data_IF_875278657837
#
_entry.id   IF_875278657837
#
_cell.length_a   1.000
_cell.length_b   1.000
_cell.length_c   1.000
_cell.angle_alpha   90.00
_cell.angle_beta   90.00
_cell.angle_gamma   90.00
#
_symmetry.space_group_name_H-M   'P 1'
#
loop_
_entity.id
_entity.type
_entity.pdbx_description
1 polymer ?
#
# COMPACT_ATOMS: atom_id res chain seq x y z
N UNK A 1 -70.93 -17.43 -28.45
CA UNK A 1 -69.74 -18.23 -28.47
C UNK A 1 -68.59 -17.47 -29.09
N UNK A 2 -67.95 -16.85 -28.53
CA UNK A 2 -66.57 -17.06 -28.08
C UNK A 2 -65.66 -17.51 -28.62
N UNK A 3 -64.64 -16.73 -29.12
CA UNK A 3 -63.26 -17.46 -29.63
C UNK A 3 -62.17 -15.86 -29.38
N UNK A 4 -62.00 -15.45 -28.15
CA UNK A 4 -61.02 -14.48 -28.11
C UNK A 4 -59.39 -15.02 -28.17
N UNK A 5 -58.52 -15.02 -29.25
CA UNK A 5 -57.19 -15.48 -29.14
C UNK A 5 -56.65 -14.93 -28.87
N UNK A 6 -55.69 -15.14 -27.37
CA UNK A 6 -54.57 -14.10 -26.80
C UNK A 6 -53.39 -14.18 -27.08
N UNK A 7 -53.58 -12.92 -28.08
CA UNK A 7 -52.22 -12.69 -28.33
C UNK A 7 -50.91 -12.54 -27.45
N UNK A 8 -49.86 -13.15 -27.01
CA UNK A 8 -48.90 -13.21 -26.16
C UNK A 8 -47.37 -12.15 -26.64
N UNK A 9 -47.93 -10.78 -26.22
CA UNK A 9 -46.71 -10.03 -26.79
C UNK A 9 -45.57 -10.10 -25.64
N UNK A 10 -44.79 -11.20 -26.20
CA UNK A 10 -42.86 -11.30 -25.60
C UNK A 10 -42.89 -9.98 -25.63
N UNK A 11 -42.25 -9.15 -24.28
CA UNK A 11 -41.91 -8.54 -24.13
C UNK A 11 -40.36 -8.91 -23.70
N UNK A 12 -39.57 -8.67 -24.38
CA UNK A 12 -38.36 -8.68 -24.82
C UNK A 12 -37.25 -7.46 -23.93
N UNK A 13 -37.77 -7.88 -22.77
CA UNK A 13 -36.54 -6.98 -21.87
C UNK A 13 -35.33 -7.13 -22.27
N UNK A 14 -34.65 -5.96 -22.95
CA UNK A 14 -33.54 -5.16 -23.11
C UNK A 14 -32.98 -5.09 -22.11
N UNK A 15 -31.93 -6.02 -20.95
CA UNK A 15 -31.38 -5.99 -20.11
C UNK A 15 -30.14 -5.44 -20.77
N UNK A 16 -29.96 -3.46 -20.78
CA UNK A 16 -29.10 -2.88 -20.65
C UNK A 16 -27.79 -3.32 -19.64
N UNK A 17 -27.15 -4.25 -19.70
CA UNK A 17 -25.89 -4.04 -18.95
C UNK A 17 -25.38 -2.75 -18.72
N UNK A 18 -25.24 -2.29 -17.65
CA UNK A 18 -23.90 -0.88 -17.74
C UNK A 18 -22.91 -1.78 -17.34
N UNK A 19 -22.13 -2.18 -18.48
CA UNK A 19 -20.98 -2.12 -17.83
C UNK A 19 -20.09 -0.85 -17.30
N UNK A 20 -20.50 -0.79 -16.14
CA UNK A 20 -19.10 -0.04 -15.15
C UNK A 20 -18.19 -0.22 -15.70
N UNK A 21 -17.44 0.12 -16.55
CA UNK A 21 -16.00 0.02 -17.06
C UNK A 21 -15.39 0.85 -15.90
N UNK A 22 -14.84 -0.18 -14.96
CA UNK A 22 -13.80 0.22 -13.76
C UNK A 22 -12.95 1.12 -13.62
N UNK A 23 -13.07 2.27 -13.73
CA UNK A 23 -12.32 3.35 -14.30
C UNK A 23 -11.30 3.39 -13.73
N UNK A 24 -10.16 2.56 -13.82
CA UNK A 24 -8.86 2.68 -12.87
C UNK A 24 -8.57 3.86 -12.61
N UNK A 25 -8.77 4.60 -11.63
CA UNK A 25 -8.37 6.03 -11.33
C UNK A 25 -7.10 5.81 -10.94
N UNK A 26 -5.78 5.98 -11.85
CA UNK A 26 -4.39 5.35 -12.01
C UNK A 26 -3.59 6.57 -11.11
N UNK A 27 -4.24 7.48 -10.37
CA UNK A 27 -3.85 8.84 -9.85
C UNK A 27 -4.01 8.52 -8.13
N UNK A 28 -3.37 9.44 -7.61
CA UNK A 28 -3.70 9.44 -6.01
C UNK A 28 -4.94 10.42 -6.29
N UNK A 29 -5.73 9.95 -4.58
CA UNK A 29 -7.53 10.23 -4.85
C UNK A 29 -6.95 11.65 -4.00
N UNK A 30 -7.70 12.50 -4.84
CA UNK A 30 -7.57 13.82 -3.61
C UNK A 30 -8.04 14.22 -2.69
N UNK A 31 -7.71 15.25 -1.52
CA UNK A 31 -7.68 15.03 -0.87
C UNK A 31 -9.39 15.36 -0.51
N UNK A 32 -10.00 14.39 0.47
CA UNK A 32 -11.19 14.76 0.87
C UNK A 32 -11.38 15.86 1.93
N UNK A 33 -11.84 15.66 3.12
CA UNK A 33 -12.51 15.99 4.32
C UNK A 33 -11.15 17.05 5.13
N UNK A 34 -11.44 18.27 5.21
CA UNK A 34 -10.54 19.30 5.67
C UNK A 34 -9.21 18.44 7.02
N UNK A 35 -9.34 17.93 7.46
CA UNK A 35 -8.78 17.25 8.41
C UNK A 35 -8.39 15.72 7.69
N UNK A 36 -8.49 15.13 7.17
CA UNK A 36 -8.04 13.82 6.18
C UNK A 36 -6.47 13.81 5.98
N UNK A 37 -5.96 12.34 5.87
CA UNK A 37 -4.26 12.41 6.10
C UNK A 37 -3.76 11.50 5.07
N UNK A 38 -2.39 11.90 4.75
CA UNK A 38 -1.93 10.99 3.13
C UNK A 38 -1.19 10.33 4.19
N UNK A 39 -1.00 8.96 4.02
CA UNK A 39 -0.03 7.96 4.26
C UNK A 39 0.78 7.14 3.04
N UNK A 40 2.06 7.58 2.53
CA UNK A 40 2.80 7.24 1.72
C UNK A 40 3.57 6.45 2.06
N UNK A 41 4.61 5.93 1.04
CA UNK A 41 5.98 5.16 1.68
C UNK A 41 6.13 4.63 0.04
N UNK A 42 7.98 3.60 0.05
CA UNK A 42 7.86 2.58 -0.56
C UNK A 42 8.01 1.44 -0.55
N UNK A 43 8.15 0.11 -0.91
CA UNK A 43 8.41 -1.10 -0.39
C UNK A 43 9.49 -1.48 -1.75
N UNK A 44 10.29 -1.79 -1.61
CA UNK A 44 10.84 -3.14 -2.67
C UNK A 44 11.76 -3.87 -2.05
N UNK A 45 11.88 -5.00 -2.01
CA UNK A 45 12.29 -6.47 -1.68
C UNK A 45 13.14 -7.61 -2.66
N UNK A 46 14.05 -7.31 -2.48
CA UNK A 46 15.53 -8.25 -2.79
C UNK A 46 14.52 -10.07 -2.29
N UNK A 47 14.95 -10.63 -3.29
CA UNK A 47 14.34 -12.36 -2.80
C UNK A 47 15.91 -13.26 -3.27
N UNK A 48 16.63 -13.36 -2.25
CA UNK A 48 18.22 -13.99 -2.98
C UNK A 48 17.85 -15.24 -2.26
N UNK A 49 17.91 -16.41 -3.45
CA UNK A 49 17.63 -17.58 -3.44
C UNK A 49 16.40 -18.16 -2.58
N UNK A 50 15.54 -17.07 -2.07
CA UNK A 50 14.31 -17.47 -1.38
C UNK A 50 13.58 -18.11 -2.44
N UNK A 51 13.05 -19.79 -1.79
CA UNK A 51 12.75 -20.80 -2.62
C UNK A 51 12.91 -20.75 -3.51
N UNK A 52 14.50 -20.80 -3.67
CA UNK A 52 15.17 -20.85 -5.34
C UNK A 52 15.32 -19.55 -6.27
N UNK A 53 14.61 -18.51 -5.63
CA UNK A 53 13.95 -17.35 -6.35
C UNK A 53 15.37 -16.48 -6.37
N UNK A 54 16.21 -15.72 -7.25
CA UNK A 54 16.64 -14.33 -6.93
C UNK A 54 15.76 -13.13 -7.60
N UNK A 55 15.33 -12.40 -7.11
CA UNK A 55 14.42 -11.23 -7.89
C UNK A 55 14.50 -9.89 -7.52
N UNK A 56 14.18 -8.97 -7.68
CA UNK A 56 14.17 -7.71 -7.85
C UNK A 56 12.53 -7.65 -7.28
N UNK A 57 11.49 -7.10 -6.57
CA UNK A 57 10.04 -7.52 -6.32
C UNK A 57 9.92 -5.78 -5.88
N UNK A 58 8.91 -5.21 -6.68
CA UNK A 58 8.98 -3.77 -6.70
C UNK A 58 7.03 -3.61 -7.11
N UNK A 59 6.81 -3.75 -8.31
CA UNK A 59 5.16 -3.72 -8.60
C UNK A 59 4.44 -4.73 -7.72
N UNK A 60 2.97 -4.22 -7.23
CA UNK A 60 2.05 -5.18 -6.95
C UNK A 60 2.29 -5.77 -5.48
N UNK A 61 3.01 -5.39 -4.58
CA UNK A 61 3.46 -5.95 -3.47
C UNK A 61 2.17 -5.04 -2.35
N UNK A 62 1.19 -6.12 -1.95
CA UNK A 62 0.47 -5.75 -1.18
C UNK A 62 0.78 -5.24 0.28
N UNK A 63 0.38 -3.90 0.39
CA UNK A 63 1.12 -3.14 2.02
C UNK A 63 0.30 -3.09 3.08
N UNK A 64 0.36 -3.94 3.99
CA UNK A 64 -0.46 -3.63 5.24
C UNK A 64 0.39 -2.66 5.89
N UNK A 65 -1.20 -1.24 6.41
CA UNK A 65 -0.41 -0.44 7.39
C UNK A 65 -1.81 -0.60 8.56
N UNK A 66 -1.15 -0.15 9.41
CA UNK A 66 -1.90 0.09 10.33
C UNK A 66 -1.80 1.27 10.94
N UNK A 67 -3.18 1.71 11.26
CA UNK A 67 -3.46 3.20 12.13
C UNK A 67 -4.21 3.33 13.24
N UNK A 68 -3.17 3.71 14.43
CA UNK A 68 -4.23 4.53 15.72
C UNK A 68 -5.25 5.48 15.51
N UNK A 69 -5.80 5.90 15.22
CA UNK A 69 -6.84 6.86 15.05
C UNK A 69 -8.01 7.15 16.11
N UNK A 70 -8.65 8.39 16.19
CA UNK A 70 -9.30 8.53 16.94
C UNK A 70 -10.92 8.62 16.27
N UNK A 71 -11.64 7.86 16.97
CA UNK A 71 -13.12 7.49 16.47
C UNK A 71 -14.23 7.77 17.42
N UNK A 72 -14.64 8.92 17.57
CA UNK A 72 -15.51 9.28 18.77
C UNK A 72 -14.83 9.39 19.78
N UNK A 73 -13.52 10.30 19.59
CA UNK A 73 -12.79 10.20 20.98
C UNK A 73 -12.17 8.81 21.37
N UNK A 74 -12.56 7.72 20.82
CA UNK A 74 -12.08 6.60 21.52
C UNK A 74 -10.58 6.01 20.73
N UNK A 75 -9.39 5.82 20.93
CA UNK A 75 -8.51 5.50 20.01
C UNK A 75 -8.86 4.17 19.82
N UNK A 76 -9.07 3.63 18.28
CA UNK A 76 -9.16 2.29 17.75
C UNK A 76 -7.95 2.26 16.29
N UNK A 77 -7.85 0.92 16.27
CA UNK A 77 -7.03 0.53 15.40
C UNK A 77 -7.64 -0.28 14.37
N UNK A 78 -7.18 0.64 13.22
CA UNK A 78 -7.70 0.08 12.12
C UNK A 78 -6.59 -0.36 10.93
N UNK A 79 -6.89 -1.59 10.41
CA UNK A 79 -6.05 -2.04 9.07
C UNK A 79 -6.17 -1.75 7.73
N UNK A 80 -5.10 -1.31 6.78
CA UNK A 80 -5.62 -0.81 5.39
C UNK A 80 -4.52 -1.33 4.92
N UNK A 81 -4.74 -1.83 3.57
CA UNK A 81 -4.05 -2.58 2.75
C UNK A 81 -4.31 -1.21 1.42
N UNK A 82 -3.11 -1.12 0.61
CA UNK A 82 -2.46 0.00 -0.54
C UNK A 82 -1.83 -1.62 -1.24
N UNK A 83 -1.52 -1.23 -2.60
CA UNK A 83 -0.71 -2.24 -3.61
C UNK A 83 0.16 -0.78 -4.32
N UNK A 84 1.62 -1.35 -4.18
CA UNK A 84 2.39 -0.84 -4.77
C UNK A 84 2.56 -0.49 -6.34
N UNK A 85 2.87 0.56 -7.00
CA UNK A 85 2.91 1.10 -7.87
C UNK A 85 3.77 0.00 -8.85
N UNK A 86 4.95 -0.01 -9.85
CA UNK A 86 5.76 -0.06 -10.85
C UNK A 86 6.75 0.02 -10.23
N UNK A 87 7.41 1.04 -9.14
CA UNK A 87 8.49 1.86 -8.75
C UNK A 87 8.59 1.51 -7.10
N UNK A 88 7.69 0.42 -6.77
CA UNK A 88 7.41 0.21 -5.31
C UNK A 88 6.78 1.02 -4.12
N UNK A 89 6.61 2.16 -4.99
CA UNK A 89 5.87 3.22 -3.88
C UNK A 89 3.82 2.75 -3.94
N UNK A 90 4.03 3.48 -2.51
CA UNK A 90 2.18 3.11 -2.49
C UNK A 90 1.90 4.36 -1.62
N UNK A 91 0.23 4.75 -1.87
CA UNK A 91 0.07 6.22 -0.98
C UNK A 91 -1.59 5.12 -0.36
N UNK A 92 -1.99 5.79 0.69
CA UNK A 92 -3.30 5.77 1.31
C UNK A 92 -4.24 7.06 1.70
N UNK A 93 -5.21 7.72 1.04
CA UNK A 93 -5.40 9.07 0.63
C UNK A 93 -6.26 9.02 1.69
N UNK A 94 -6.66 9.51 1.89
CA UNK A 94 -8.08 10.41 2.95
C UNK A 94 -8.54 9.34 4.16
N UNK A 95 -7.75 9.06 4.81
CA UNK A 95 -7.92 8.50 6.27
C UNK A 95 -7.87 9.22 7.22
N UNK A 96 -8.38 8.72 8.46
CA UNK A 96 -8.36 9.93 9.82
C UNK A 96 -7.30 10.64 10.08
N UNK A 97 -6.96 11.70 10.96
CA UNK A 97 -6.01 12.22 11.80
C UNK A 97 -5.60 10.82 12.67
N UNK A 98 -4.21 10.09 12.49
CA UNK A 98 -3.68 9.35 13.41
C UNK A 98 -2.11 8.82 13.37
N UNK A 99 -2.04 8.00 13.84
CA UNK A 99 -0.35 7.48 14.26
C UNK A 99 -0.68 5.85 13.12
N UNK A 100 0.46 6.07 12.25
CA UNK A 100 0.34 4.70 11.01
C UNK A 100 1.98 4.40 10.71
N UNK A 101 2.09 2.60 10.89
CA UNK A 101 3.01 2.10 10.72
C UNK A 101 2.71 0.73 9.44
N UNK A 102 4.24 0.66 8.95
CA UNK A 102 3.93 -0.08 8.24
C UNK A 102 4.20 -1.47 8.99
N UNK A 103 3.22 -2.25 9.07
CA UNK A 103 2.82 -3.42 9.83
C UNK A 103 3.59 -4.33 9.13
N UNK A 104 3.60 -4.85 7.94
CA UNK A 104 4.18 -5.89 6.83
C UNK A 104 3.38 -5.70 5.23
N UNK A 105 4.07 -6.84 4.75
CA UNK A 105 3.08 -6.63 3.48
C UNK A 105 3.37 -8.28 2.81
N UNK A 106 2.99 -8.26 1.52
CA UNK A 106 2.91 -9.43 0.84
C UNK A 106 3.07 -9.50 -0.66
N UNK A 107 3.87 -9.86 -0.79
CA UNK A 107 4.88 -10.32 -2.09
C UNK A 107 4.24 -11.63 -3.26
N UNK A 108 3.41 -11.20 -4.04
CA UNK A 108 3.44 -12.12 -5.25
C UNK A 108 5.08 -12.52 -5.61
N UNK A 109 4.74 -13.82 -5.93
CA UNK A 109 6.02 -14.86 -5.90
C UNK A 109 5.59 -15.52 -7.41
N UNK A 110 6.47 -16.44 -8.36
CA UNK A 110 6.17 -17.54 -9.02
C UNK A 110 4.96 -18.09 -8.70
N UNK A 111 3.79 -18.07 -9.82
CA UNK A 111 2.62 -18.97 -9.55
C UNK A 111 1.55 -18.36 -8.59
N UNK A 112 1.15 -19.09 -7.46
CA UNK A 112 0.33 -18.91 -6.78
C UNK A 112 0.95 -18.33 -5.29
N UNK A 113 2.58 -18.35 -5.02
CA UNK A 113 3.01 -18.64 -3.88
C UNK A 113 3.06 -16.64 -3.55
N UNK A 114 3.03 -16.41 -1.84
CA UNK A 114 2.87 -15.29 -1.70
C UNK A 114 3.38 -15.54 -0.10
N UNK A 115 5.25 -14.73 -0.28
CA UNK A 115 5.85 -14.02 0.79
C UNK A 115 4.66 -13.32 1.42
N UNK A 116 4.62 -13.77 2.92
CA UNK A 116 4.12 -12.23 3.89
C UNK A 116 5.14 -12.24 4.55
N UNK A 117 5.22 -10.87 4.93
CA UNK A 117 6.13 -10.51 5.54
C UNK A 117 5.65 -9.49 7.16
N UNK A 118 5.58 -9.70 8.49
CA UNK A 118 5.19 -8.64 9.38
C UNK A 118 6.12 -8.66 9.80
N UNK A 119 5.98 -7.24 10.90
CA UNK A 119 6.27 -6.50 12.24
C UNK A 119 5.34 -6.80 13.14
N UNK A 120 5.63 -7.27 14.24
CA UNK A 120 4.74 -7.48 15.52
C UNK A 120 4.45 -5.75 16.20
N UNK A 121 5.58 -4.57 15.96
CA UNK A 121 5.24 -3.35 16.64
C UNK A 121 5.20 -3.19 17.84
N UNK A 122 5.65 -4.27 18.15
CA UNK A 122 6.04 -4.43 20.13
C UNK A 122 6.57 -3.36 20.73
N UNK A 123 7.64 -2.89 20.21
CA UNK A 123 8.82 -2.13 20.58
C UNK A 123 9.79 -1.53 19.59
N UNK A 124 10.32 -0.67 19.80
CA UNK A 124 11.73 -0.03 18.88
C UNK A 124 12.13 -1.16 17.87
N UNK A 125 12.45 -2.08 18.41
CA UNK A 125 13.01 -3.31 17.87
C UNK A 125 12.75 -4.39 17.25
N UNK A 126 11.66 -4.12 17.08
CA UNK A 126 10.93 -5.54 16.63
C UNK A 126 10.87 -5.22 15.59
N UNK A 127 11.46 -6.35 15.19
CA UNK A 127 12.30 -6.76 13.64
C UNK A 127 10.89 -7.73 12.77
N UNK A 128 11.19 -7.15 11.60
CA UNK A 128 10.30 -8.27 10.11
C UNK A 128 10.56 -9.62 10.17
N UNK A 129 9.64 -10.24 10.04
CA UNK A 129 9.65 -11.42 9.98
C UNK A 129 8.77 -12.36 8.90
N UNK A 130 9.42 -13.34 8.11
CA UNK A 130 8.73 -14.31 7.27
C UNK A 130 7.32 -14.86 8.05
N UNK A 131 5.92 -14.95 7.63
CA UNK A 131 4.69 -15.53 8.33
C UNK A 131 4.18 -16.05 7.48
N UNK A 132 3.91 -17.60 8.02
CA UNK A 132 3.06 -18.75 7.01
C UNK A 132 1.91 -18.42 6.52
N UNK A 133 1.28 -17.96 7.78
CA UNK A 133 -0.05 -17.16 7.35
C UNK A 133 0.16 -16.17 7.00
N UNK A 134 -1.05 -15.87 6.16
CA UNK A 134 -1.45 -14.68 5.07
C UNK A 134 -2.36 -13.42 5.94
N UNK A 135 -2.60 -14.17 7.27
CA UNK A 135 -3.27 -13.15 7.97
C UNK A 135 -2.04 -11.94 8.93
N UNK A 136 -2.13 -10.73 8.59
CA UNK A 136 -1.58 -9.93 9.27
C UNK A 136 -2.21 -9.17 10.43
N UNK A 137 -1.99 -9.55 11.42
CA UNK A 137 -2.83 -8.55 12.79
C UNK A 137 -2.98 -7.16 13.12
N UNK A 138 -3.91 -6.44 13.71
CA UNK A 138 -4.33 -4.90 13.52
C UNK A 138 -3.38 -4.79 14.87
N UNK A 139 -3.25 -5.30 15.73
CA UNK A 139 -2.92 -4.73 17.27
C UNK A 139 -1.58 -4.46 17.22
N UNK A 140 -1.35 -3.49 17.34
CA UNK A 140 0.30 -2.87 17.64
C UNK A 140 0.34 -2.08 18.96
N UNK A 141 1.92 -1.69 19.52
CA UNK A 141 2.16 -0.55 20.58
C UNK A 141 3.16 0.19 20.23
N UNK A 142 3.62 0.46 19.32
CA UNK A 142 5.00 1.07 18.20
C UNK A 142 4.40 1.88 16.97
N UNK A 143 5.05 3.20 17.15
CA UNK A 143 4.46 3.67 16.28
C UNK A 143 5.52 5.15 15.94
N UNK A 144 6.84 4.38 15.02
CA UNK A 144 8.17 4.97 15.01
C UNK A 144 7.45 6.59 14.43
N UNK A 145 6.99 6.44 14.01
CA UNK A 145 6.44 7.75 13.09
C UNK A 145 5.32 8.67 13.75
N UNK A 146 5.19 8.75 15.12
CA UNK A 146 3.79 9.12 15.62
C UNK A 146 3.07 10.40 15.80
N UNK A 147 3.91 11.30 14.98
CA UNK A 147 2.79 12.51 14.76
C UNK A 147 3.41 12.82 12.79
N UNK A 148 1.97 13.16 12.11
CA UNK A 148 2.02 13.32 10.52
C UNK A 148 2.81 15.13 10.85
N UNK A 149 3.14 15.79 9.63
CA UNK A 149 3.04 16.84 9.67
C UNK A 149 2.73 17.44 8.62
N UNK A 150 1.86 18.22 8.32
CA UNK A 150 0.92 18.83 7.53
C UNK A 150 0.04 17.68 6.55
N UNK A 151 -0.88 16.78 7.28
CA UNK A 151 -1.95 15.93 7.69
C UNK A 151 -1.11 14.67 6.51
N UNK A 152 0.61 14.88 6.09
CA UNK A 152 1.30 13.81 5.52
C UNK A 152 2.30 13.14 6.55
N UNK A 153 1.83 11.49 6.28
CA UNK A 153 2.50 10.88 6.76
C UNK A 153 3.75 10.11 5.87
N UNK A 154 4.81 10.25 6.26
CA UNK A 154 6.21 9.64 5.06
C UNK A 154 6.71 8.32 6.06
N UNK A 155 6.50 7.31 5.75
CA UNK A 155 6.96 5.65 5.92
C UNK A 155 8.03 6.06 4.98
N UNK A 156 8.67 6.25 4.13
CA UNK A 156 10.00 6.25 3.77
C UNK A 156 10.09 4.99 2.67
N UNK A 157 11.25 5.19 2.19
CA UNK A 157 11.77 3.85 1.82
C UNK A 157 11.77 2.90 2.73
N UNK A 158 11.53 1.31 2.15
CA UNK A 158 11.13 0.36 3.07
C UNK A 158 12.03 -0.68 2.25
N UNK A 159 12.98 -0.93 2.54
CA UNK A 159 14.32 -2.03 1.59
C UNK A 159 13.86 -3.39 2.44
N UNK A 160 13.64 -4.71 1.75
CA UNK A 160 13.84 -5.95 2.29
C UNK A 160 14.06 -6.75 1.59
N UNK A 161 15.71 -7.87 2.57
CA UNK A 161 16.16 -8.60 1.52
C UNK A 161 15.65 -9.72 2.73
N UNK A 162 15.19 -10.97 1.74
CA UNK A 162 14.93 -11.92 2.06
C UNK A 162 15.49 -12.79 1.77
N UNK A 163 16.39 -13.94 2.41
CA UNK A 163 17.48 -14.98 2.10
C UNK A 163 16.90 -16.37 2.09
N UNK A 164 17.71 -17.80 1.70
CA UNK A 164 17.27 -18.87 1.61
C UNK A 164 16.93 -19.37 3.07
N UNK A 165 16.95 -18.63 4.25
CA UNK A 165 16.78 -18.75 5.06
C UNK A 165 15.31 -18.28 5.70
N UNK A 166 14.62 -17.81 5.08
CA UNK A 166 13.81 -17.01 5.32
C UNK A 166 13.92 -15.17 6.96
N UNK A 167 15.43 -15.49 6.47
CA UNK A 167 15.75 -14.02 7.21
C UNK A 167 15.46 -13.09 6.72
N UNK A 168 14.56 -11.79 7.35
CA UNK A 168 14.24 -10.61 6.68
C UNK A 168 15.48 -9.64 7.41
N UNK A 169 16.28 -8.75 5.91
CA UNK A 169 16.82 -7.41 6.44
C UNK A 169 16.04 -6.80 6.12
N UNK A 170 15.82 -5.72 7.11
CA UNK A 170 15.49 -3.94 6.67
C UNK A 170 16.23 -2.86 6.89
N UNK A 171 16.32 -2.50 5.68
CA UNK A 171 16.89 -0.96 5.59
C UNK A 171 15.38 -0.03 5.35
N UNK A 172 15.51 1.22 6.35
CA UNK A 172 14.79 2.69 6.16
C UNK A 172 15.52 3.35 4.90
N UNK A 173 15.22 4.14 3.98
CA UNK A 173 15.61 5.45 3.50
C UNK A 173 15.14 6.52 3.03
N UNK A 174 15.67 7.77 3.84
CA UNK A 174 14.95 8.82 2.90
C UNK A 174 14.91 9.01 1.49
N UNK A 175 16.16 9.01 0.97
CA UNK A 175 16.04 8.96 -0.65
C UNK A 175 16.81 7.64 -0.64
N UNK A 176 17.29 7.08 -1.80
CA UNK A 176 17.66 5.57 -2.47
C UNK A 176 18.98 6.11 -3.59
N UNK A 177 20.20 6.05 -3.24
CA UNK A 177 21.25 6.47 -4.20
C UNK A 177 22.33 5.17 -4.43
N UNK A 178 22.53 5.36 -5.79
CA UNK A 178 23.43 4.37 -6.55
C UNK A 178 23.31 3.05 -5.75
N UNK A 179 21.91 2.39 -5.23
CA UNK A 179 22.14 0.84 -4.34
C UNK A 179 21.72 -0.04 -5.18
N UNK A 180 22.40 -0.74 -5.02
CA UNK A 180 22.56 -2.14 -5.63
C UNK A 180 21.63 -3.34 -5.00
N UNK A 181 20.71 -3.86 -6.22
CA UNK A 181 20.09 -5.00 -5.74
C UNK A 181 21.03 -6.18 -5.72
N UNK A 182 19.68 -7.49 -5.38
CA UNK A 182 20.27 -8.75 -5.64
C UNK A 182 20.41 -9.41 -6.81
N UNK A 183 19.48 -8.39 -8.10
CA UNK A 183 19.77 -8.61 -9.39
C UNK A 183 20.64 -8.03 -9.77
N UNK A 184 21.44 -7.06 -9.32
CA UNK A 184 21.92 -6.13 -9.92
C UNK A 184 21.70 -4.80 -10.09
N UNK A 185 20.23 -4.86 -10.35
CA UNK A 185 19.97 -3.53 -10.53
C UNK A 185 20.13 -2.23 -9.96
N UNK A 186 20.48 -1.00 -10.11
CA UNK A 186 21.24 0.12 -9.62
C UNK A 186 20.26 0.74 -9.16
N UNK A 187 19.49 1.03 -8.11
CA UNK A 187 18.15 1.66 -7.67
C UNK A 187 18.97 3.41 -7.37
N UNK A 188 18.40 4.58 -8.00
CA UNK A 188 18.29 5.89 -7.90
C UNK A 188 17.18 6.14 -7.85
N UNK A 189 16.71 6.07 -6.49
CA UNK A 189 15.17 6.68 -6.17
C UNK A 189 14.95 8.20 -5.64
N UNK A 190 14.26 9.38 -5.79
CA UNK A 190 14.41 10.64 -4.97
C UNK A 190 13.38 10.19 -3.87
N UNK A 191 13.20 11.22 -2.95
CA UNK A 191 12.34 10.75 -1.58
C UNK A 191 11.11 10.27 -2.23
N UNK A 192 10.29 9.97 -0.83
CA UNK A 192 9.01 9.62 -1.47
C UNK A 192 8.12 11.03 -1.66
N UNK A 193 8.62 12.04 -0.82
CA UNK A 193 7.83 13.29 -0.95
C UNK A 193 8.03 13.64 -2.71
N UNK A 194 9.38 13.82 -3.17
CA UNK A 194 9.40 13.94 -4.80
C UNK A 194 8.99 13.29 -5.43
N UNK A 195 8.85 12.38 -5.23
CA UNK A 195 8.16 11.35 -6.36
C UNK A 195 6.61 11.33 -6.60
N UNK A 196 5.86 11.83 -4.98
CA UNK A 196 4.76 12.03 -5.20
C UNK A 196 4.49 13.68 -5.75
N UNK A 197 4.62 14.41 -5.36
CA UNK A 197 5.41 15.66 -5.75
C UNK A 197 4.92 15.71 -7.52
N UNK A 198 6.08 15.17 -8.39
CA UNK A 198 6.77 14.79 -9.68
C UNK A 198 5.14 13.60 -10.23
N UNK A 199 4.81 13.36 -9.91
CA UNK A 199 3.93 12.09 -10.41
C UNK A 199 2.51 12.88 -10.27
N UNK A 200 2.15 13.91 -9.54
CA UNK A 200 0.95 14.57 -9.11
C UNK A 200 0.85 16.13 -9.11
N UNK A 201 1.43 16.65 -10.27
CA UNK A 201 1.13 18.48 -9.88
C UNK A 201 -0.34 18.82 -10.06
N UNK A 202 -1.07 18.50 -9.98
CA UNK A 202 -2.11 18.91 -9.69
C UNK A 202 -2.81 18.27 -8.74
N UNK A 203 -2.50 17.60 -8.01
CA UNK A 203 -3.21 17.40 -6.93
C UNK A 203 -3.09 18.09 -5.75
N UNK A 204 -4.43 18.33 -4.69
CA UNK A 204 -4.51 19.23 -3.89
C UNK A 204 -3.62 18.86 -2.48
N UNK A 205 -3.24 17.48 -3.03
CA UNK A 205 -2.26 17.14 -2.11
C UNK A 205 -0.60 17.90 -1.92
N UNK A 206 -0.48 18.76 -3.15
CA UNK A 206 0.74 18.94 -3.43
C UNK A 206 1.15 20.34 -2.41
N UNK A 207 0.14 21.37 -2.30
CA UNK A 207 0.79 22.53 -0.97
C UNK A 207 0.82 21.06 0.69
N UNK A 208 0.69 20.30 0.56
CA UNK A 208 0.94 19.79 2.19
C UNK A 208 1.98 18.75 1.47
N UNK A 209 2.69 17.98 0.53
CA UNK A 209 3.94 17.76 0.57
C UNK A 209 4.81 18.36 0.17
N UNK A 210 4.68 19.68 -0.53
CA UNK A 210 5.92 20.39 -0.77
C UNK A 210 6.20 21.08 1.00
N UNK A 211 5.59 21.10 1.71
CA UNK A 211 5.35 21.78 2.97
C UNK A 211 6.40 20.57 4.04
N UNK A 212 6.67 19.62 3.54
CA UNK A 212 7.27 17.93 3.66
C UNK A 212 7.91 17.91 3.43
N UNK A 213 9.21 18.11 1.73
CA UNK A 213 10.35 18.42 1.73
C UNK A 213 11.20 18.78 2.69
#
# INVERSE_FOLDING_TARGET
>A
MWNKRKNFVLLITAAVFFVQCATTSRGLKEPGKKYSYLVIGSVTVDLFHCYGITATVRYGIEVAIVGKVLVKGVPQFQRYWVTTDDRGYFALANVPPGKYALKGFRVPVLGNIQITVINELKNARSKFKVQRSPYIPAKVNYFKYPKAKQRIVNLRHNYFLIDSDNLVYHREFFRIQKFRTVTGEILDEPSVIDYFIQRNPHSGWLKFLEKNR
#
